data_IF_011825803141
#
_entry.id   IF_011825803141
#
_cell.length_a   1.000
_cell.length_b   1.000
_cell.length_c   1.000
_cell.angle_alpha   90.00
_cell.angle_beta   90.00
_cell.angle_gamma   90.00
#
_symmetry.space_group_name_H-M   'P 1'
#
loop_
_entity.id
_entity.type
_entity.pdbx_description
1 polymer ?
#
# COMPACT_ATOMS: atom_id res chain seq x y z
N UNK A 1 -28.30 0.35 -12.35
CA UNK A 1 -27.14 -1.17 -12.62
C UNK A 1 -26.01 -0.76 -11.13
N UNK A 2 -26.79 -0.73 -9.84
CA UNK A 2 -25.23 -1.01 -8.91
C UNK A 2 -24.82 -2.12 -8.41
N UNK A 3 -23.95 -2.69 -8.99
CA UNK A 3 -23.60 -3.95 -9.12
C UNK A 3 -23.14 -4.10 -7.38
N UNK A 4 -23.70 -4.78 -6.65
CA UNK A 4 -23.49 -5.28 -5.51
C UNK A 4 -21.66 -6.13 -5.85
N UNK A 5 -21.21 -4.97 -5.55
CA UNK A 5 -19.84 -5.18 -4.84
C UNK A 5 -20.45 -5.44 -3.57
N UNK A 6 -20.80 -6.76 -2.75
CA UNK A 6 -21.11 -6.88 -1.19
C UNK A 6 -20.80 -5.68 -0.40
N UNK A 7 -21.48 -5.18 0.54
CA UNK A 7 -21.74 -3.77 1.04
C UNK A 7 -20.12 -4.26 2.33
N UNK A 8 -19.67 -5.79 1.91
CA UNK A 8 -18.44 -6.12 3.01
C UNK A 8 -16.98 -5.35 1.80
N UNK A 9 -17.19 -5.20 0.52
CA UNK A 9 -15.81 -5.04 0.23
C UNK A 9 -15.99 -3.11 -0.32
N UNK A 10 -16.42 -2.60 0.78
CA UNK A 10 -16.23 -1.46 0.30
C UNK A 10 -14.81 -0.60 0.39
N UNK A 11 -13.85 -0.97 1.39
CA UNK A 11 -12.59 -0.56 1.91
C UNK A 11 -11.87 -1.36 0.84
N UNK A 12 -11.65 -2.38 0.68
CA UNK A 12 -11.03 -2.91 -0.70
C UNK A 12 -11.57 -2.35 -2.04
N UNK A 13 -12.52 -2.11 -2.37
CA UNK A 13 -12.92 -1.42 -3.46
C UNK A 13 -12.20 0.00 -3.64
N UNK A 14 -12.49 1.41 -2.39
CA UNK A 14 -11.66 2.21 -2.46
C UNK A 14 -10.21 2.34 -2.49
N UNK A 15 -9.32 1.47 -1.73
CA UNK A 15 -8.22 1.06 -2.01
C UNK A 15 -7.64 0.76 -2.99
N UNK A 16 -8.42 -0.29 -3.95
CA UNK A 16 -8.16 -0.81 -5.56
C UNK A 16 -8.11 0.50 -6.00
N UNK A 17 -9.12 1.04 -5.97
CA UNK A 17 -9.58 2.16 -7.14
C UNK A 17 -8.33 3.32 -6.88
N UNK A 18 -8.06 3.95 -5.80
CA UNK A 18 -6.92 4.15 -5.43
C UNK A 18 -5.60 4.02 -6.23
N UNK A 19 -5.20 2.81 -6.31
CA UNK A 19 -4.26 1.81 -6.79
C UNK A 19 -4.25 1.89 -8.49
N UNK A 20 -5.53 2.67 -8.69
CA UNK A 20 -5.67 2.25 -10.14
C UNK A 20 -6.09 0.20 -10.85
N UNK A 21 -6.55 -0.46 -9.95
CA UNK A 21 -6.51 -1.99 -10.33
C UNK A 21 -7.98 -2.18 -10.22
N UNK A 22 -8.94 -1.40 -9.83
CA UNK A 22 -10.25 -1.79 -9.35
C UNK A 22 -11.13 -2.26 -11.08
N UNK A 23 -11.31 -3.44 -11.06
CA UNK A 23 -11.71 -3.74 -12.42
C UNK A 23 -12.65 -3.07 -13.39
N UNK A 24 -13.94 -2.52 -12.55
CA UNK A 24 -15.15 -1.60 -13.01
C UNK A 24 -14.46 0.26 -12.88
N UNK A 25 -13.33 0.19 -12.39
CA UNK A 25 -13.08 1.69 -12.72
C UNK A 25 -12.82 2.18 -13.88
N UNK A 26 -13.01 3.79 -14.31
CA UNK A 26 -12.70 4.38 -15.63
C UNK A 26 -11.60 3.98 -16.16
N UNK A 27 -11.68 3.93 -17.59
CA UNK A 27 -9.96 3.28 -17.98
C UNK A 27 -9.12 4.65 -18.16
N UNK A 28 -9.42 5.89 -18.39
CA UNK A 28 -8.54 6.79 -18.08
C UNK A 28 -7.94 7.16 -16.59
N UNK A 29 -8.88 7.07 -15.56
CA UNK A 29 -8.63 7.07 -14.05
C UNK A 29 -8.16 6.09 -13.64
N UNK A 30 -8.39 4.70 -13.96
CA UNK A 30 -7.33 3.78 -13.84
C UNK A 30 -6.08 3.46 -14.41
N UNK A 31 -5.61 4.03 -15.38
CA UNK A 31 -4.67 4.24 -15.82
C UNK A 31 -3.80 5.26 -15.23
N UNK A 32 -3.96 6.65 -14.80
CA UNK A 32 -3.53 7.62 -14.38
C UNK A 32 -3.09 7.25 -12.73
N UNK A 33 -4.17 6.79 -11.91
CA UNK A 33 -4.10 5.95 -10.83
C UNK A 33 -2.45 5.45 -10.78
N UNK A 34 -2.61 4.20 -11.63
CA UNK A 34 -1.85 3.12 -11.68
C UNK A 34 -0.07 3.68 -12.18
N UNK A 35 -0.33 4.72 -12.97
CA UNK A 35 1.52 5.26 -13.68
C UNK A 35 1.32 6.38 -12.21
N UNK A 36 0.65 6.40 -11.53
CA UNK A 36 1.42 7.90 -10.60
C UNK A 36 1.32 6.85 -9.06
N UNK A 37 1.48 5.88 -8.84
CA UNK A 37 1.63 5.17 -8.06
C UNK A 37 3.33 3.63 -8.40
N UNK A 38 2.87 3.98 -9.91
CA UNK A 38 3.94 3.14 -10.50
C UNK A 38 5.37 4.23 -10.37
N UNK A 39 4.90 5.38 -10.42
CA UNK A 39 5.71 6.24 -10.62
C UNK A 39 6.59 6.58 -9.28
N UNK A 40 5.39 6.86 -8.06
CA UNK A 40 6.21 6.80 -6.92
C UNK A 40 7.30 6.07 -6.03
N UNK A 41 6.38 4.83 -6.96
CA UNK A 41 6.86 3.66 -6.30
C UNK A 41 8.32 3.13 -6.64
N UNK A 42 8.60 3.19 -7.99
CA UNK A 42 9.65 3.19 -8.48
C UNK A 42 10.86 3.82 -8.35
N UNK A 43 10.45 5.30 -8.50
CA UNK A 43 11.64 6.53 -8.11
C UNK A 43 11.74 6.23 -6.65
N UNK A 44 10.96 6.34 -5.94
CA UNK A 44 11.53 5.93 -3.98
C UNK A 44 12.27 4.60 -4.42
N UNK A 45 12.39 3.26 -4.65
CA UNK A 45 13.12 2.36 -4.68
C UNK A 45 13.89 2.34 -5.51
N UNK A 46 14.41 3.66 -6.68
CA UNK A 46 15.52 3.88 -7.02
C UNK A 46 16.72 4.80 -6.01
N UNK A 47 15.58 5.32 -5.18
CA UNK A 47 16.20 6.50 -4.53
C UNK A 47 17.02 5.34 -3.18
N UNK A 48 15.96 5.23 -2.59
CA UNK A 48 16.72 3.88 -1.16
C UNK A 48 17.95 3.21 -1.73
N UNK A 49 17.45 2.07 -3.21
CA UNK A 49 18.81 1.07 -3.72
C UNK A 49 19.80 2.17 -4.12
N UNK A 50 19.53 3.42 -4.64
CA UNK A 50 21.04 3.87 -5.13
C UNK A 50 21.61 4.66 -3.58
N UNK A 51 20.71 5.05 -2.83
CA UNK A 51 21.38 5.68 -1.68
C UNK A 51 21.84 4.51 -0.42
N UNK A 52 21.66 3.44 -0.39
CA UNK A 52 21.90 2.33 -0.09
C UNK A 52 23.26 1.66 -0.51
N UNK A 53 23.60 1.67 -1.73
CA UNK A 53 24.81 1.55 -2.62
C UNK A 53 25.81 2.80 -2.05
N UNK A 54 25.57 3.99 -2.20
CA UNK A 54 26.29 5.03 -2.14
C UNK A 54 26.89 4.77 -0.19
N UNK A 55 25.96 4.49 0.86
CA UNK A 55 26.24 4.36 2.05
C UNK A 55 26.87 3.52 2.44
N UNK A 56 27.57 2.32 1.54
CA UNK A 56 28.15 1.12 1.93
C UNK A 56 29.15 1.13 2.52
N UNK A 57 29.97 2.26 2.87
CA UNK A 57 31.04 2.23 3.56
C UNK A 57 30.36 2.69 5.22
N UNK A 58 29.47 3.20 5.52
CA UNK A 58 28.84 3.35 6.60
C UNK A 58 28.07 2.07 7.07
N UNK A 59 28.48 1.54 7.68
CA UNK A 59 28.08 -0.46 8.07
C UNK A 59 26.39 -0.09 8.69
N UNK A 60 26.65 1.20 9.62
CA UNK A 60 25.24 1.24 10.84
C UNK A 60 24.16 1.54 9.80
N UNK A 61 23.84 2.13 8.45
CA UNK A 61 22.88 2.73 7.94
C UNK A 61 22.87 1.81 6.65
N UNK A 62 23.61 1.40 6.42
CA UNK A 62 23.67 0.13 5.29
C UNK A 62 22.94 -0.98 5.66
N UNK A 63 23.07 -1.28 7.03
CA UNK A 63 22.44 -2.70 7.92
C UNK A 63 21.18 -1.92 8.06
N UNK A 64 20.96 -0.45 8.46
CA UNK A 64 19.16 -0.13 7.93
C UNK A 64 18.34 0.06 6.91
N UNK A 65 19.15 0.59 5.74
CA UNK A 65 18.87 0.30 4.73
C UNK A 65 18.32 -1.14 3.89
N UNK A 66 18.89 -2.24 4.52
CA UNK A 66 18.02 -3.50 3.98
C UNK A 66 17.20 -4.03 4.02
N UNK A 67 16.41 -3.99 5.09
CA UNK A 67 14.58 -3.86 5.67
C UNK A 67 14.12 -2.70 4.69
N UNK A 68 14.22 -1.89 4.58
CA UNK A 68 13.47 -1.25 3.09
C UNK A 68 13.75 -0.81 2.00
N UNK A 69 14.75 -1.71 1.35
CA UNK A 69 14.80 -1.96 0.35
C UNK A 69 14.36 -3.73 -0.03
N UNK A 70 14.12 -4.27 0.67
CA UNK A 70 13.52 -5.56 0.93
C UNK A 70 11.77 -5.74 0.75
N UNK A 71 11.25 -4.33 1.46
CA UNK A 71 10.23 -3.78 1.31
C UNK A 71 9.97 -3.61 -0.21
N UNK A 72 11.02 -2.64 -0.56
CA UNK A 72 10.30 -2.26 -2.37
C UNK A 72 10.42 -3.52 -3.06
N UNK A 73 11.66 -4.40 -2.58
CA UNK A 73 11.60 -5.61 -4.14
C UNK A 73 10.22 -6.41 -3.38
N UNK A 74 9.70 -6.52 -2.25
CA UNK A 74 8.76 -7.14 -2.11
C UNK A 74 7.05 -6.85 -3.30
N UNK A 75 6.99 -4.97 -2.70
CA UNK A 75 6.27 -4.61 -3.71
C UNK A 75 6.24 -4.71 -4.84
N UNK A 76 7.42 -4.46 -5.49
CA UNK A 76 7.50 -4.73 -6.84
C UNK A 76 7.22 -5.98 -7.46
N UNK A 77 7.18 -6.96 -6.67
CA UNK A 77 7.09 -8.52 -7.06
C UNK A 77 5.60 -8.25 -7.00
N UNK A 78 4.79 -7.34 -5.97
CA UNK A 78 3.57 -7.97 -5.50
C UNK A 78 2.73 -7.19 -6.75
N UNK A 79 3.26 -5.70 -7.38
CA UNK A 79 2.79 -4.68 -8.42
C UNK A 79 2.87 -5.72 -9.65
N UNK A 80 4.03 -5.95 -9.78
CA UNK A 80 4.42 -6.87 -11.11
C UNK A 80 3.24 -8.35 -11.40
N UNK A 81 3.15 -9.00 -10.21
CA UNK A 81 2.27 -10.04 -10.21
C UNK A 81 0.52 -9.44 -10.41
N UNK A 82 0.37 -8.53 -9.95
CA UNK A 82 -1.14 -7.86 -9.98
C UNK A 82 -1.07 -7.76 -11.69
N UNK A 83 -0.36 -6.94 -12.18
CA UNK A 83 -0.46 -6.25 -13.52
C UNK A 83 -0.38 -7.79 -14.42
N UNK A 84 0.93 -8.35 -14.38
CA UNK A 84 0.75 -10.29 -14.88
C UNK A 84 -0.69 -11.22 -14.93
N UNK A 85 -0.69 -11.24 -13.61
CA UNK A 85 -2.68 -11.50 -13.28
C UNK A 85 -3.58 -11.00 -13.27
N UNK A 86 -3.95 -9.59 -13.62
CA UNK A 86 -4.87 -8.76 -14.04
C UNK A 86 -6.00 -9.50 -13.95
N UNK A 87 -5.91 -10.22 -15.30
CA UNK A 87 -7.12 -11.01 -15.68
C UNK A 87 -7.63 -11.74 -14.66
N UNK A 88 -6.69 -12.55 -14.05
CA UNK A 88 -7.60 -13.40 -13.20
C UNK A 88 -7.96 -12.77 -12.19
N UNK A 89 -7.02 -11.68 -11.13
CA UNK A 89 -7.69 -10.88 -10.48
C UNK A 89 -9.11 -10.39 -10.38
N UNK A 90 -9.16 -9.85 -11.46
CA UNK A 90 -10.94 -10.08 -12.60
C UNK A 90 -11.56 -11.22 -12.07
N UNK A 91 -11.19 -12.27 -12.94
CA UNK A 91 -12.28 -13.25 -12.86
C UNK A 91 -12.43 -13.54 -11.53
N UNK A 92 -11.59 -13.92 -10.41
CA UNK A 92 -11.74 -14.00 -9.20
C UNK A 92 -12.65 -13.05 -8.29
N UNK A 93 -12.93 -11.51 -8.48
CA UNK A 93 -13.74 -10.56 -7.84
C UNK A 93 -15.27 -11.02 -8.64
N UNK A 94 -15.34 -11.51 -10.09
CA UNK A 94 -16.48 -11.76 -10.76
C UNK A 94 -16.78 -12.78 -9.95
N UNK A 95 -16.32 -14.01 -9.80
CA UNK A 95 -16.76 -15.18 -9.49
C UNK A 95 -17.65 -14.84 -8.08
N UNK A 96 -16.64 -14.00 -7.21
CA UNK A 96 -17.15 -13.63 -6.07
C UNK A 96 -18.69 -13.15 -6.33
N UNK A 97 -18.61 -12.00 -7.33
CA UNK A 97 -19.85 -11.30 -7.02
C UNK A 97 -21.01 -12.21 -7.59
N UNK A 98 -20.45 -13.28 -8.92
CA UNK A 98 -21.70 -14.13 -9.27
C UNK A 98 -22.20 -15.36 -8.08
N UNK A 99 -21.12 -15.56 -7.27
CA UNK A 99 -21.72 -16.66 -5.94
C UNK A 99 -22.51 -16.20 -4.79
N UNK A 100 -22.47 -14.93 -4.97
CA UNK A 100 -23.24 -13.74 -3.86
C UNK A 100 -24.55 -13.71 -4.80
N UNK A 101 -24.58 -13.70 -5.89
CA UNK A 101 -26.07 -13.64 -6.64
C UNK A 101 -26.84 -14.78 -6.71
N UNK A 102 -25.98 -15.97 -6.85
CA UNK A 102 -26.73 -17.03 -7.15
C UNK A 102 -27.01 -17.81 -5.46
N UNK A 103 -26.81 -17.62 -4.47
CA UNK A 103 -27.03 -17.88 -3.07
C UNK A 103 -28.45 -18.50 -3.07
N UNK A 104 -28.85 -19.53 -2.96
CA UNK A 104 -29.78 -19.98 -2.94
C UNK A 104 -30.99 -20.26 -1.93
N UNK A 105 -29.87 -20.62 -0.68
CA UNK A 105 -31.03 -20.64 0.70
C UNK A 105 -30.05 -19.84 1.86
N UNK A 106 -30.84 -19.16 2.68
CA UNK A 106 -30.53 -18.66 4.48
C UNK A 106 -29.33 -19.31 4.41
N UNK A 107 -29.30 -20.58 4.92
CA UNK A 107 -28.16 -21.08 5.56
C UNK A 107 -27.09 -20.63 4.55
N UNK A 108 -27.03 -21.22 3.26
CA UNK A 108 -26.02 -20.20 2.48
C UNK A 108 -25.24 -18.92 2.80
N UNK A 109 -26.76 -17.91 2.78
CA UNK A 109 -26.16 -16.79 2.91
C UNK A 109 -25.86 -16.41 3.93
N UNK A 110 -26.24 -17.14 5.11
CA UNK A 110 -25.66 -16.95 6.50
C UNK A 110 -24.04 -17.11 6.42
N UNK A 111 -24.22 -18.78 5.74
CA UNK A 111 -22.58 -18.41 5.84
C UNK A 111 -21.28 -17.56 5.16
N UNK A 112 -22.35 -17.15 3.69
CA UNK A 112 -21.07 -16.48 3.18
C UNK A 112 -21.45 -15.01 3.61
N UNK A 113 -22.20 -14.39 4.17
CA UNK A 113 -21.99 -13.49 5.32
C UNK A 113 -21.12 -13.03 6.37
N UNK A 114 -21.05 -14.77 7.03
CA UNK A 114 -20.50 -14.78 8.19
C UNK A 114 -18.57 -14.87 7.59
N UNK A 115 -18.05 -15.11 6.45
CA UNK A 115 -17.07 -14.72 5.99
C UNK A 115 -16.51 -13.56 5.60
N UNK A 116 -17.57 -13.20 5.18
CA UNK A 116 -17.34 -11.41 4.39
C UNK A 116 -17.32 -10.59 5.68
N UNK A 117 -17.99 -10.62 6.66
CA UNK A 117 -17.47 -10.19 7.64
C UNK A 117 -16.49 -9.94 8.69
N UNK A 118 -15.90 -11.49 8.49
CA UNK A 118 -14.40 -12.04 9.15
C UNK A 118 -13.75 -11.26 8.00
N UNK A 119 -13.77 -11.54 6.58
CA UNK A 119 -12.85 -10.55 5.85
C UNK A 119 -12.61 -9.27 5.51
N UNK A 120 -13.62 -8.96 6.50
CA UNK A 120 -13.81 -7.38 6.40
C UNK A 120 -12.99 -6.78 7.83
N UNK A 121 -13.43 -7.32 8.49
CA UNK A 121 -12.94 -7.35 9.99
C UNK A 121 -11.01 -7.03 9.46
N UNK A 122 -10.30 -8.41 9.21
CA UNK A 122 -9.17 -9.05 8.55
C UNK A 122 -8.42 -7.39 8.06
N UNK A 123 -9.22 -7.11 6.72
CA UNK A 123 -9.11 -5.80 6.08
C UNK A 123 -8.72 -4.74 6.83
N UNK A 124 -9.79 -4.11 7.88
CA UNK A 124 -9.85 -3.40 9.04
C UNK A 124 -8.65 -3.26 9.90
N UNK A 125 -8.24 -4.91 10.20
CA UNK A 125 -7.15 -4.39 11.28
C UNK A 125 -6.00 -4.78 10.95
N UNK A 126 -5.94 -5.22 9.53
CA UNK A 126 -4.31 -5.25 8.75
C UNK A 126 -4.33 -4.10 7.82
N UNK A 127 -5.27 -2.97 7.51
CA UNK A 127 -5.16 -0.99 7.50
C UNK A 127 -4.98 -0.49 8.66
N UNK A 128 -5.14 -1.05 10.00
CA UNK A 128 -4.91 -0.30 11.26
C UNK A 128 -3.53 -0.63 11.49
N UNK A 129 -3.35 -1.54 11.49
CA UNK A 129 -2.06 -2.06 11.64
C UNK A 129 -0.87 -1.88 10.45
N UNK A 130 -1.02 -1.60 9.83
CA UNK A 130 0.11 -1.16 8.74
C UNK A 130 0.43 0.76 8.84
N UNK A 131 -0.57 0.87 8.69
CA UNK A 131 -0.96 2.94 8.75
C UNK A 131 -0.68 3.10 9.80
N UNK A 132 -1.35 1.97 11.14
CA UNK A 132 -0.75 2.43 12.46
C UNK A 132 0.28 2.58 13.17
N UNK A 133 1.25 1.53 12.27
CA UNK A 133 2.63 1.14 12.78
C UNK A 133 3.54 2.62 12.13
N UNK A 134 2.79 3.12 10.87
CA UNK A 134 3.94 3.83 9.94
C UNK A 134 3.88 5.41 10.33
N UNK A 135 2.45 5.21 10.83
CA UNK A 135 2.65 6.94 11.51
C UNK A 135 3.47 7.16 12.44
N UNK A 136 4.16 6.93 13.20
CA UNK A 136 5.43 7.49 13.99
C UNK A 136 6.43 7.69 13.16
N UNK A 137 6.12 6.65 12.23
CA UNK A 137 7.74 7.05 11.40
C UNK A 137 7.61 8.53 10.63
N UNK A 138 6.09 8.97 10.09
CA UNK A 138 6.07 10.03 9.09
C UNK A 138 5.64 11.06 10.26
N UNK A 139 6.28 10.46 11.24
CA UNK A 139 6.33 12.12 12.26
C UNK A 139 7.52 12.43 12.88
N UNK A 140 8.55 11.37 12.38
CA UNK A 140 9.82 11.67 13.08
C UNK A 140 10.62 12.93 11.73
N UNK A 141 10.43 13.06 10.83
CA UNK A 141 10.77 13.74 10.08
C UNK A 141 9.94 15.55 9.86
N UNK A 142 9.00 15.58 10.33
CA UNK A 142 8.46 16.74 11.46
C UNK A 142 8.76 17.18 12.14
N UNK A 143 9.34 16.56 13.26
CA UNK A 143 9.99 17.21 14.29
C UNK A 143 11.07 18.11 14.18
N UNK A 144 12.12 18.12 13.45
CA UNK A 144 13.13 18.98 13.10
C UNK A 144 12.23 20.48 12.63
N UNK A 145 11.45 20.26 11.08
CA UNK A 145 10.84 21.36 10.91
C UNK A 145 9.88 22.00 11.78
N UNK A 146 8.87 21.50 12.72
CA UNK A 146 8.14 22.23 14.12
C UNK A 146 9.47 22.83 14.78
N UNK A 147 10.55 22.23 15.16
CA UNK A 147 11.31 22.92 16.20
C UNK A 147 11.70 23.99 15.50
N UNK A 148 12.63 24.10 14.39
CA UNK A 148 13.20 24.63 13.53
C UNK A 148 12.15 26.17 13.17
N UNK A 149 10.86 25.79 13.25
CA UNK A 149 9.76 26.69 13.26
C UNK A 149 9.68 27.69 14.09
N UNK A 150 9.93 27.16 15.55
CA UNK A 150 9.73 27.39 16.30
C UNK A 150 10.81 28.47 17.37
N UNK A 151 12.42 27.71 17.22
CA UNK A 151 13.44 27.84 17.37
C UNK A 151 14.04 29.06 16.84
N UNK A 152 14.49 30.15 18.08
CA UNK A 152 15.51 31.29 18.08
C UNK A 152 16.51 30.57 17.23
N UNK A 153 17.16 31.94 16.27
CA UNK A 153 18.23 31.33 15.36
C UNK A 153 19.50 30.67 15.83
N UNK A 154 19.79 30.85 16.82
CA UNK A 154 20.91 29.54 17.03
C UNK A 154 20.49 28.29 18.14
N UNK A 155 19.19 28.35 17.87
CA UNK A 155 18.84 26.67 18.28
C UNK A 155 18.44 25.61 17.23
N UNK A 156 18.13 26.07 16.05
CA UNK A 156 18.18 24.97 15.10
C UNK A 156 18.68 23.62 15.07
N UNK A 157 17.94 22.61 15.06
CA UNK A 157 18.20 21.19 14.72
C UNK A 157 18.18 20.78 13.39
N UNK A 158 19.31 19.95 13.15
CA UNK A 158 19.44 19.76 11.62
C UNK A 158 18.49 19.11 10.68
N UNK A 159 17.84 19.31 9.61
CA UNK A 159 17.12 19.12 8.53
C UNK A 159 16.88 16.99 8.32
N UNK A 160 16.22 16.13 8.70
CA UNK A 160 16.22 14.47 8.42
C UNK A 160 15.08 14.22 7.50
N UNK A 161 15.70 13.16 6.37
CA UNK A 161 14.94 12.64 5.44
C UNK A 161 14.20 11.36 6.17
N UNK A 162 13.47 11.28 5.45
CA UNK A 162 12.42 9.78 5.52
C UNK A 162 13.30 8.87 5.79
N UNK A 163 14.36 8.79 4.51
CA UNK A 163 15.36 7.76 4.61
C UNK A 163 16.68 8.06 4.38
N UNK A 164 17.21 8.12 5.63
CA UNK A 164 18.97 9.04 5.76
C UNK A 164 19.72 8.62 4.45
N UNK A 165 19.69 7.53 4.05
CA UNK A 165 20.46 6.86 3.11
C UNK A 165 20.58 7.93 2.28
N UNK A 166 19.82 8.32 1.14
CA UNK A 166 19.38 9.07 0.22
C UNK A 166 20.26 10.12 0.54
N UNK A 167 20.37 10.87 1.78
CA UNK A 167 22.07 11.60 1.59
C UNK A 167 23.25 11.44 1.09
N UNK A 168 23.44 10.22 0.88
CA UNK A 168 24.54 9.92 0.08
C UNK A 168 24.50 10.04 -0.99
N UNK A 169 23.64 10.12 -2.12
CA UNK A 169 22.81 9.78 -3.08
C UNK A 169 23.06 11.38 -3.37
N UNK A 170 22.21 12.34 -2.84
CA UNK A 170 21.92 13.72 -3.38
C UNK A 170 22.24 14.73 -2.38
N UNK A 171 22.31 15.99 -3.06
CA UNK A 171 22.52 16.96 -2.02
C UNK A 171 21.44 17.40 -1.29
N UNK A 172 21.45 17.42 -0.26
CA UNK A 172 19.55 17.17 0.55
C UNK A 172 20.22 18.57 0.90
N UNK A 173 20.95 19.51 1.57
CA UNK A 173 20.93 20.64 1.41
C UNK A 173 19.86 21.37 0.48
N UNK A 174 20.25 21.25 -0.61
CA UNK A 174 19.66 21.65 -1.56
C UNK A 174 18.44 21.39 -2.18
N UNK A 175 18.12 20.24 -2.38
CA UNK A 175 16.90 19.14 -2.67
C UNK A 175 16.21 19.03 -1.67
N UNK A 176 15.72 19.22 -0.47
CA UNK A 176 15.70 18.87 0.55
C UNK A 176 13.79 18.70 0.43
N UNK A 177 13.22 20.08 0.41
CA UNK A 177 11.80 20.16 0.06
C UNK A 177 11.23 19.19 -0.76
N UNK A 178 11.59 19.26 -2.21
CA UNK A 178 11.24 18.29 -3.01
C UNK A 178 11.39 16.81 -2.57
N UNK A 179 12.27 16.16 -2.05
CA UNK A 179 12.81 15.28 -1.65
C UNK A 179 12.30 14.33 -0.29
N UNK A 180 11.34 15.49 0.76
CA UNK A 180 10.72 15.27 1.74
C UNK A 180 9.32 15.25 1.09
N UNK A 181 8.95 15.73 0.23
CA UNK A 181 7.46 15.82 -0.58
C UNK A 181 7.37 14.84 -0.90
N UNK A 182 8.53 13.88 -1.73
CA UNK A 182 8.57 13.00 -2.54
C UNK A 182 8.51 11.55 -1.64
N UNK A 183 9.39 11.67 -0.20
CA UNK A 183 9.23 10.59 0.55
C UNK A 183 8.23 10.32 1.20
N UNK A 184 7.20 11.03 1.49
CA UNK A 184 5.92 10.96 1.70
C UNK A 184 5.20 10.43 0.89
N UNK A 185 5.13 11.13 -0.17
CA UNK A 185 4.53 10.61 -1.63
C UNK A 185 4.26 9.00 -1.60
N UNK A 186 5.86 8.64 -1.82
CA UNK A 186 6.66 7.52 -2.39
C UNK A 186 5.80 6.56 -1.22
N UNK A 187 6.06 6.89 0.04
CA UNK A 187 6.22 6.49 1.17
C UNK A 187 3.96 5.95 1.56
N UNK A 188 3.35 6.74 1.17
CA UNK A 188 1.84 6.38 0.99
C UNK A 188 1.31 5.82 0.07
N UNK A 189 1.92 5.68 -1.12
CA UNK A 189 1.62 5.04 -2.10
C UNK A 189 2.34 4.22 -2.07
N UNK A 190 3.21 3.51 -1.58
CA UNK A 190 3.94 2.12 -1.01
C UNK A 190 2.79 1.13 -0.52
N UNK A 191 2.19 1.88 0.90
CA UNK A 191 2.05 1.45 1.94
C UNK A 191 -0.03 0.82 1.28
N UNK A 192 -0.16 2.20 0.47
CA UNK A 192 -1.03 1.55 -0.39
C UNK A 192 -1.60 0.69 -1.24
N UNK A 193 -0.71 0.34 -1.82
CA UNK A 193 -0.39 -0.72 -2.87
C UNK A 193 0.04 -2.14 -2.02
N UNK A 194 0.59 -2.29 -0.99
CA UNK A 194 0.80 -3.01 -0.28
C UNK A 194 -0.38 -3.75 0.40
N UNK A 195 -1.37 -2.64 1.08
CA UNK A 195 -2.98 -2.71 1.57
C UNK A 195 -3.85 -3.18 0.76
N UNK A 196 -3.76 -2.75 -0.24
CA UNK A 196 -4.66 -2.86 -1.28
C UNK A 196 -4.81 -4.18 -1.71
N UNK A 197 -3.72 -4.54 -2.73
CA UNK A 197 -3.09 -6.24 -3.00
C UNK A 197 -3.72 -7.35 -1.67
N UNK A 198 -3.08 -6.93 -0.57
CA UNK A 198 -3.12 -7.96 0.24
C UNK A 198 -4.43 -8.16 0.92
N UNK A 199 -4.99 -7.31 1.15
CA UNK A 199 -6.20 -7.29 1.67
C UNK A 199 -7.50 -7.21 0.81
N UNK A 200 -6.88 -7.79 -0.36
CA UNK A 200 -7.64 -7.98 -1.34
C UNK A 200 -7.57 -9.82 -1.37
N UNK A 201 -6.24 -10.24 -1.76
CA UNK A 201 -6.05 -11.23 -1.21
C UNK A 201 -6.78 -12.10 -0.42
N UNK A 202 -6.70 -11.75 0.72
CA UNK A 202 -7.46 -11.98 2.21
C UNK A 202 -8.76 -12.33 1.92
N UNK A 203 -9.69 -11.16 1.39
CA UNK A 203 -11.20 -11.34 0.85
C UNK A 203 -11.17 -12.56 -0.11
N UNK A 204 -10.47 -12.97 -1.65
CA UNK A 204 -10.54 -14.01 -2.58
C UNK A 204 -10.45 -15.74 -1.17
N UNK A 205 -9.35 -16.05 -0.61
CA UNK A 205 -9.20 -16.64 0.13
C UNK A 205 -10.46 -16.96 1.47
N UNK A 206 -10.89 -16.23 1.93
CA UNK A 206 -12.01 -16.09 2.98
C UNK A 206 -13.12 -16.58 2.07
N UNK A 207 -13.40 -15.80 0.99
CA UNK A 207 -14.50 -16.25 0.22
C UNK A 207 -14.74 -17.49 -0.43
N UNK A 208 -13.22 -18.15 -0.52
CA UNK A 208 -12.59 -19.68 -1.10
C UNK A 208 -13.43 -20.60 0.02
N UNK A 209 -12.69 -20.39 1.04
CA UNK A 209 -13.45 -21.08 2.38
C UNK A 209 -14.70 -21.00 2.58
N UNK A 210 -15.26 -19.83 2.57
CA UNK A 210 -16.74 -19.68 2.53
C UNK A 210 -17.77 -20.59 1.84
N UNK A 211 -16.98 -20.66 0.57
CA UNK A 211 -17.63 -21.83 -0.81
C UNK A 211 -17.78 -23.17 0.03
N UNK A 212 -16.31 -23.32 0.60
CA UNK A 212 -16.75 -24.67 0.89
C UNK A 212 -17.07 -25.20 2.35
N UNK A 213 -17.26 -24.26 3.06
CA UNK A 213 -18.40 -24.44 4.34
C UNK A 213 -19.55 -24.14 3.86
N UNK A 214 -20.05 -23.59 2.48
CA UNK A 214 -21.32 -24.01 1.87
C UNK A 214 -21.20 -25.50 1.12
N UNK A 215 -20.27 -26.42 0.89
CA UNK A 215 -20.99 -27.51 0.16
C UNK A 215 -20.35 -29.11 0.97
N UNK A 216 -19.74 -28.16 2.07
CA UNK A 216 -18.88 -29.27 2.46
C UNK A 216 -19.85 -29.30 4.17
#
# INVERSE_FOLDING_TARGET
METLATPHLRINKILLNIVGQWPHQPKVAKTICYCLMLFFTSTQAYLQIAGMICARNNIDLFLESIPTVLVDFTCAAKIFNFFYNGDKMKQLLLILEDDWRNVKTYSEAAILNKYSLFARKLTLMYCGALYGTMTPFLLIPLVPIIHNFIATQNDSISKQLMFEQVDYLLDTEKYYYPLFIHGYCGTLAFLTVVVAIDTMFMVYVEHACAIFAVVG
#
